data_IF_898035669821
#
_entry.id   IF_898035669821
#
_cell.length_a   1.000
_cell.length_b   1.000
_cell.length_c   1.000
_cell.angle_alpha   90.00
_cell.angle_beta   90.00
_cell.angle_gamma   90.00
#
_symmetry.space_group_name_H-M   'P 1'
#
loop_
_entity.id
_entity.type
_entity.pdbx_description
1 polymer ?
#
# COMPACT_ATOMS: atom_id res chain seq x y z
N UNK A 1 -31.69 28.45 23.73
CA UNK A 1 -31.97 27.18 22.28
C UNK A 1 -30.64 26.98 22.32
N UNK A 2 -29.70 26.45 22.87
CA UNK A 2 -28.19 26.48 23.02
C UNK A 2 -27.90 24.73 22.77
N UNK A 3 -28.08 24.22 21.61
CA UNK A 3 -27.71 22.72 21.45
C UNK A 3 -26.33 22.63 20.60
N UNK A 4 -25.26 22.41 22.21
CA UNK A 4 -23.86 22.40 21.55
C UNK A 4 -24.02 21.10 21.57
N UNK A 5 -23.51 20.86 19.78
CA UNK A 5 -23.43 19.70 19.38
C UNK A 5 -21.93 18.64 19.77
N UNK A 6 -22.67 17.67 20.65
CA UNK A 6 -21.22 17.12 21.27
C UNK A 6 -20.93 15.72 20.52
N UNK A 7 -19.94 15.49 19.99
CA UNK A 7 -19.61 14.12 19.64
C UNK A 7 -20.33 12.84 19.47
N UNK A 8 -20.73 12.77 20.92
CA UNK A 8 -21.84 11.76 21.41
C UNK A 8 -22.83 11.91 20.79
N UNK A 9 -23.29 12.71 20.20
CA UNK A 9 -24.39 12.91 19.69
C UNK A 9 -24.87 12.48 18.46
N UNK A 10 -23.92 12.17 17.91
CA UNK A 10 -23.94 11.42 16.92
C UNK A 10 -23.76 10.23 16.55
N UNK A 11 -24.02 9.49 15.48
CA UNK A 11 -23.90 7.81 15.27
C UNK A 11 -22.36 7.49 15.04
N UNK A 12 -21.84 6.50 15.82
CA UNK A 12 -20.52 5.98 16.25
C UNK A 12 -20.23 5.59 14.32
N UNK A 13 -21.16 4.98 14.05
CA UNK A 13 -20.94 4.85 12.19
C UNK A 13 -20.32 5.86 11.58
N UNK A 14 -20.35 6.76 11.57
CA UNK A 14 -19.50 7.82 10.74
C UNK A 14 -18.41 8.42 11.29
N UNK A 15 -17.21 7.31 12.25
CA UNK A 15 -16.19 8.02 13.00
C UNK A 15 -15.63 6.40 12.99
N UNK A 16 -16.34 5.52 12.37
CA UNK A 16 -15.63 3.75 12.57
C UNK A 16 -15.22 3.71 11.13
N UNK A 17 -14.91 5.03 9.91
CA UNK A 17 -14.25 4.83 8.61
C UNK A 17 -13.40 5.88 8.23
N UNK A 18 -12.72 6.26 9.88
CA UNK A 18 -11.24 6.74 8.88
C UNK A 18 -10.43 5.41 8.09
N UNK A 19 -10.80 4.26 8.19
CA UNK A 19 -10.38 3.60 7.09
C UNK A 19 -9.87 4.26 5.48
N UNK A 20 -8.97 5.49 5.84
CA UNK A 20 -7.89 5.77 4.76
C UNK A 20 -8.55 5.68 3.32
N UNK A 21 -9.81 5.85 2.99
CA UNK A 21 -10.58 5.82 1.78
C UNK A 21 -9.53 7.38 1.07
N UNK A 22 -8.16 6.71 0.48
CA UNK A 22 -7.64 8.10 -0.13
C UNK A 22 -8.71 8.71 -1.21
N UNK A 23 -9.67 9.13 -1.22
CA UNK A 23 -10.79 9.68 -2.38
C UNK A 23 -9.38 9.79 -3.35
N UNK A 24 -9.86 8.89 -4.19
CA UNK A 24 -9.10 8.73 -5.64
C UNK A 24 -9.58 10.00 -6.21
N UNK A 25 -8.76 11.04 -6.38
CA UNK A 25 -8.84 12.26 -6.84
C UNK A 25 -9.16 12.36 -8.61
N UNK A 26 -10.27 11.91 -8.74
CA UNK A 26 -10.28 11.16 -10.14
C UNK A 26 -10.37 13.08 -11.24
N UNK A 27 -9.41 12.76 -11.77
CA UNK A 27 -9.28 13.93 -12.80
C UNK A 27 -9.74 13.76 -13.93
N UNK A 28 -11.12 14.62 -14.35
CA UNK A 28 -12.09 14.18 -15.62
C UNK A 28 -11.31 14.82 -16.58
N UNK A 29 -10.28 15.18 -16.45
CA UNK A 29 -9.65 15.66 -17.73
C UNK A 29 -9.00 14.40 -18.15
N UNK A 30 -8.42 13.70 -17.87
CA UNK A 30 -7.94 12.47 -18.21
C UNK A 30 -9.07 11.46 -19.14
N UNK A 31 -8.48 10.69 -19.91
CA UNK A 31 -9.08 9.85 -20.83
C UNK A 31 -9.65 8.68 -19.79
N UNK A 32 -10.17 7.73 -19.85
CA UNK A 32 -10.77 6.90 -19.29
C UNK A 32 -9.86 5.30 -19.04
N UNK A 33 -8.99 5.56 -19.95
CA UNK A 33 -8.11 4.59 -20.67
C UNK A 33 -6.72 4.66 -19.39
N UNK A 34 -6.01 6.54 -19.78
CA UNK A 34 -5.41 6.95 -18.60
C UNK A 34 -5.79 6.88 -17.03
N UNK A 35 -6.60 7.26 -16.46
CA UNK A 35 -7.24 6.84 -15.40
C UNK A 35 -6.88 5.01 -15.13
N UNK A 36 -7.61 3.97 -15.98
CA UNK A 36 -7.30 3.05 -15.84
C UNK A 36 -5.83 2.50 -15.05
N UNK A 37 -4.75 2.73 -16.49
CA UNK A 37 -3.42 2.46 -16.11
C UNK A 37 -2.81 3.25 -15.37
N UNK A 38 -2.79 4.58 -14.58
CA UNK A 38 -2.46 5.14 -13.45
C UNK A 38 -2.94 4.78 -12.12
N UNK A 39 -4.32 4.29 -11.94
CA UNK A 39 -4.93 3.24 -11.03
C UNK A 39 -4.15 1.91 -11.06
N UNK A 40 -3.92 1.04 -11.77
CA UNK A 40 -3.90 -0.06 -12.16
C UNK A 40 -1.73 -0.06 -11.51
N UNK A 41 -1.14 1.03 -12.34
CA UNK A 41 0.31 1.03 -11.42
C UNK A 41 0.43 1.46 -10.46
N UNK A 42 -0.33 2.50 -9.96
CA UNK A 42 -0.40 2.76 -8.54
C UNK A 42 -1.26 1.58 -7.55
N UNK A 43 -2.06 0.65 -7.93
CA UNK A 43 -2.41 -0.51 -6.97
C UNK A 43 -1.36 -1.58 -6.78
N UNK A 44 -0.47 -1.92 -8.28
CA UNK A 44 0.64 -2.81 -8.26
C UNK A 44 1.42 -2.18 -7.55
N UNK A 45 1.77 -0.90 -7.53
CA UNK A 45 3.25 -0.44 -6.20
C UNK A 45 2.56 -0.42 -4.70
N UNK A 46 1.25 -0.46 -4.32
CA UNK A 46 0.65 -0.44 -3.45
C UNK A 46 0.90 -1.68 -2.85
N UNK A 47 0.47 -2.71 -3.15
CA UNK A 47 0.43 -4.19 -3.27
C UNK A 47 2.26 -4.56 -3.45
N UNK A 48 2.66 -4.17 -3.94
CA UNK A 48 4.35 -4.88 -3.26
C UNK A 48 4.92 -4.48 -2.48
N UNK A 49 4.61 -3.23 -2.30
CA UNK A 49 4.82 -2.27 -0.50
C UNK A 49 4.32 -3.40 0.46
N UNK A 50 2.81 -3.57 0.17
CA UNK A 50 2.50 -4.24 1.61
C UNK A 50 3.14 -5.87 2.00
N UNK A 51 3.40 -6.30 0.63
CA UNK A 51 3.93 -7.24 0.44
C UNK A 51 5.38 -7.74 0.86
N UNK A 52 6.14 -6.68 0.73
CA UNK A 52 7.57 -6.30 0.83
C UNK A 52 7.72 -6.59 2.98
N UNK A 53 6.51 -5.53 3.36
CA UNK A 53 6.52 -5.24 4.51
C UNK A 53 6.35 -6.59 5.33
N UNK A 54 5.53 -6.85 4.51
CA UNK A 54 4.86 -8.62 5.75
C UNK A 54 5.90 -9.36 5.44
N UNK A 55 6.93 -9.71 4.60
CA UNK A 55 7.75 -10.66 4.30
C UNK A 55 9.33 -9.46 4.81
N UNK A 56 9.44 -8.38 5.50
CA UNK A 56 10.68 -7.91 5.82
C UNK A 56 11.33 -7.98 4.56
N UNK A 57 11.13 -7.67 3.47
CA UNK A 57 12.10 -7.48 2.41
C UNK A 57 12.86 -9.09 1.85
N UNK A 58 12.13 -10.12 1.95
CA UNK A 58 12.34 -11.31 2.00
C UNK A 58 11.94 -11.54 0.52
N UNK A 59 13.13 -11.46 -0.86
CA UNK A 59 12.14 -11.92 -2.10
C UNK A 59 11.38 -13.31 -2.08
N UNK A 60 12.11 -14.54 -1.83
CA UNK A 60 11.30 -15.70 -1.91
C UNK A 60 10.05 -15.83 -1.21
N UNK A 61 10.27 -15.09 0.10
CA UNK A 61 8.79 -15.35 0.74
C UNK A 61 7.72 -14.20 -0.12
N UNK A 62 7.86 -13.52 -0.79
CA UNK A 62 7.34 -11.91 -1.34
C UNK A 62 6.78 -12.63 -2.70
N UNK A 63 7.78 -13.37 -3.77
CA UNK A 63 7.33 -13.72 -4.44
C UNK A 63 6.22 -15.15 -4.29
N UNK A 64 6.77 -15.71 -3.27
CA UNK A 64 5.63 -17.07 -3.24
C UNK A 64 4.23 -16.84 -2.76
N UNK A 65 4.34 -15.74 -2.04
CA UNK A 65 2.67 -15.07 -2.07
C UNK A 65 2.16 -14.00 -2.71
N UNK A 66 3.21 -13.58 -3.72
CA UNK A 66 2.60 -12.90 -4.89
C UNK A 66 2.47 -13.53 -6.02
N UNK A 67 2.49 -15.22 -5.85
CA UNK A 67 2.35 -16.03 -7.09
C UNK A 67 2.99 -15.47 -7.96
N UNK A 68 4.24 -15.04 -7.91
CA UNK A 68 4.94 -15.04 -9.05
C UNK A 68 6.38 -15.54 -8.91
N UNK A 69 7.07 -15.73 -10.23
CA UNK A 69 8.52 -15.69 -9.91
C UNK A 69 9.47 -14.30 -9.09
N UNK A 70 10.32 -14.75 -8.72
CA UNK A 70 11.45 -13.98 -7.82
C UNK A 70 11.75 -12.79 -8.88
N UNK A 71 12.70 -13.14 -10.30
CA UNK A 71 12.70 -12.58 -11.41
C UNK A 71 11.73 -11.68 -11.65
N UNK A 72 10.35 -11.79 -11.80
CA UNK A 72 8.95 -10.82 -12.16
C UNK A 72 9.23 -10.08 -10.91
N UNK A 73 9.46 -10.43 -9.79
CA UNK A 73 9.02 -9.76 -8.33
C UNK A 73 10.29 -8.60 -8.42
N UNK A 74 11.66 -8.90 -9.06
CA UNK A 74 12.71 -7.91 -8.73
C UNK A 74 12.31 -7.04 -9.98
N UNK A 75 12.08 -7.43 -11.28
CA UNK A 75 11.89 -6.49 -12.36
C UNK A 75 10.52 -5.77 -12.06
N UNK A 76 9.58 -6.21 -11.53
CA UNK A 76 8.81 -5.14 -10.82
C UNK A 76 9.37 -3.64 -9.82
N UNK A 77 10.05 -4.50 -8.92
CA UNK A 77 10.69 -3.40 -7.86
C UNK A 77 11.53 -2.58 -8.70
N UNK A 78 12.21 -2.73 -9.05
CA UNK A 78 12.75 -2.02 -9.93
C UNK A 78 12.07 -0.97 -11.44
N UNK A 79 11.44 -1.18 -11.91
CA UNK A 79 10.37 -0.58 -12.00
C UNK A 79 9.73 0.49 -11.37
N UNK A 80 9.11 0.07 -10.20
CA UNK A 80 9.22 1.23 -8.95
C UNK A 80 10.13 1.82 -7.87
N UNK A 81 11.66 1.55 -7.92
CA UNK A 81 11.90 2.08 -7.60
C UNK A 81 12.08 1.25 -5.68
N UNK A 82 11.23 0.54 -5.49
CA UNK A 82 11.31 -0.22 -4.47
C UNK A 82 12.84 -0.92 -3.84
N UNK A 83 12.73 -0.62 -3.12
CA UNK A 83 14.51 -1.18 -2.47
C UNK A 83 14.08 -2.10 -1.36
N UNK A 84 14.57 -3.37 -1.52
CA UNK A 84 14.05 -4.77 -0.58
C UNK A 84 15.37 -4.08 0.88
N UNK A 85 15.78 -3.25 0.49
CA UNK A 85 16.89 -3.14 2.34
C UNK A 85 15.76 -2.27 2.97
N UNK A 86 14.77 -1.47 2.71
CA UNK A 86 14.32 -0.81 3.56
C UNK A 86 13.07 -1.25 4.27
N UNK A 87 13.22 -2.59 3.79
CA UNK A 87 12.06 -3.55 5.05
C UNK A 87 12.65 -4.55 5.40
N UNK A 88 13.81 -4.27 4.94
CA UNK A 88 14.93 -5.25 6.26
C UNK A 88 14.19 -4.64 7.85
N UNK A 89 13.87 -6.12 8.20
CA UNK A 89 13.48 -5.65 9.95
C UNK A 89 15.35 -5.63 10.22
N UNK A 90 15.25 -4.35 11.23
CA UNK A 90 16.44 -4.57 12.12
C UNK A 90 17.01 -5.54 13.07
N UNK A 91 16.06 -6.56 13.26
CA UNK A 91 16.48 -7.70 13.61
C UNK A 91 17.33 -9.20 12.98
N UNK A 92 17.12 -8.63 11.69
CA UNK A 92 18.16 -9.39 10.73
C UNK A 92 19.83 -8.48 10.67
N UNK A 93 19.90 -7.87 11.45
CA UNK A 93 21.41 -7.00 11.95
C UNK A 93 21.98 -7.68 12.69
N UNK A 94 21.19 -7.58 13.88
CA UNK A 94 21.84 -8.64 15.13
C UNK A 94 22.34 -9.75 14.85
N UNK A 95 21.44 -10.44 14.53
CA UNK A 95 22.04 -11.78 14.27
C UNK A 95 23.31 -12.17 13.92
N UNK A 96 23.89 -11.15 13.08
CA UNK A 96 25.41 -11.98 12.13
C UNK A 96 26.53 -10.82 13.02
N UNK A 97 26.48 -10.17 14.46
CA UNK A 97 27.59 -9.82 14.68
C UNK A 97 27.73 -10.65 16.00
#
# INVERSE_FOLDING_TARGET
TSSVLRPENFPQEFFTDTNNTEEVELDIALTLAEVRRKSLDYLERQYLIKVMTKHQGRINRASETAGITTRQLHKLLSKYGIRKEEYKSANSALIKA
#
